data_IF_898608187685
#
_entry.id   IF_898608187685
#
_cell.length_a   1.000
_cell.length_b   1.000
_cell.length_c   1.000
_cell.angle_alpha   90.00
_cell.angle_beta   90.00
_cell.angle_gamma   90.00
#
_symmetry.space_group_name_H-M   'P 1'
#
loop_
_entity.id
_entity.type
_entity.pdbx_description
1 polymer ?
#
# COMPACT_ATOMS: atom_id res chain seq x y z
N UNK A 1 -10.30 6.40 -4.96
CA UNK A 1 -10.20 8.41 -4.26
C UNK A 1 -10.43 8.15 -2.91
N UNK A 2 -11.81 7.57 -2.29
CA UNK A 2 -13.05 7.98 -1.33
C UNK A 2 -12.02 7.47 0.07
N UNK A 3 -10.88 5.94 -0.40
CA UNK A 3 -10.20 5.69 0.92
C UNK A 3 -9.39 6.32 0.98
N UNK A 4 -8.35 7.08 0.46
CA UNK A 4 -7.31 7.87 0.34
C UNK A 4 -7.59 9.23 0.99
N UNK A 5 -8.83 9.67 0.28
CA UNK A 5 -9.39 11.20 0.70
C UNK A 5 -9.79 11.37 2.32
N UNK A 6 -10.64 9.78 2.61
CA UNK A 6 -10.90 9.68 4.10
C UNK A 6 -9.36 9.69 5.38
N UNK A 7 -8.45 9.03 4.81
CA UNK A 7 -7.66 8.69 5.47
C UNK A 7 -6.65 10.46 5.99
N UNK A 8 -6.68 10.82 4.81
CA UNK A 8 -6.13 12.24 4.98
C UNK A 8 -6.93 12.71 6.16
N UNK A 9 -8.31 12.79 5.49
CA UNK A 9 -9.17 13.81 6.65
C UNK A 9 -9.33 13.51 7.98
N UNK A 10 -9.20 11.92 8.38
CA UNK A 10 -8.87 11.45 9.51
C UNK A 10 -7.21 11.88 10.07
N UNK A 11 -6.54 12.92 9.80
CA UNK A 11 -5.44 13.32 10.22
C UNK A 11 -4.11 12.06 9.50
N UNK A 12 -4.34 11.29 8.78
CA UNK A 12 -2.80 10.86 8.20
C UNK A 12 -1.87 11.26 7.19
N UNK A 13 -0.88 11.63 7.57
CA UNK A 13 0.32 12.21 7.05
C UNK A 13 0.66 12.08 6.22
N UNK A 14 0.93 10.52 5.83
CA UNK A 14 1.65 9.84 4.44
C UNK A 14 0.38 8.87 4.72
N UNK A 15 -0.31 8.70 2.80
CA UNK A 15 -0.94 7.15 2.75
C UNK A 15 0.32 6.59 1.55
N UNK A 16 0.34 5.56 1.30
CA UNK A 16 1.01 4.59 0.68
C UNK A 16 -0.35 4.18 -0.51
N UNK A 17 -0.45 4.16 -1.23
CA UNK A 17 -1.23 3.28 -2.14
C UNK A 17 -0.31 1.94 -3.09
N UNK A 18 -0.85 1.09 -2.90
CA UNK A 18 0.11 -0.41 -3.70
C UNK A 18 -0.94 -0.54 -4.91
N UNK A 19 -0.48 -0.94 -6.46
CA UNK A 19 -1.03 -1.31 -7.13
C UNK A 19 0.04 -2.10 -7.94
N UNK A 20 -0.21 -2.85 -9.12
CA UNK A 20 0.61 -3.70 -9.92
C UNK A 20 1.13 -2.99 -11.26
N UNK A 21 -0.42 -1.90 -11.45
CA UNK A 21 -0.93 -1.00 -12.85
C UNK A 21 -0.44 -0.04 -12.45
N UNK A 22 0.71 0.41 -13.01
CA UNK A 22 1.55 1.91 -13.20
C UNK A 22 0.41 2.67 -14.11
N UNK A 23 -0.25 2.15 -15.04
CA UNK A 23 -1.34 3.24 -15.54
C UNK A 23 -2.57 3.43 -14.61
N UNK A 24 -3.12 2.30 -13.83
CA UNK A 24 -4.29 2.74 -12.93
C UNK A 24 -3.35 3.83 -11.60
N UNK A 25 -2.46 3.69 -11.52
CA UNK A 25 -1.84 4.72 -10.99
C UNK A 25 -1.56 5.90 -11.01
N UNK A 26 -1.41 5.94 -12.18
CA UNK A 26 -1.47 7.55 -12.99
C UNK A 26 -2.20 8.05 -13.11
N UNK A 27 -3.60 7.38 -13.49
CA UNK A 27 -5.15 7.79 -13.44
C UNK A 27 -5.95 8.33 -12.49
N UNK A 28 -4.96 6.94 -11.05
CA UNK A 28 -5.76 7.77 -10.05
C UNK A 28 -4.86 8.89 -9.58
N UNK A 29 -3.80 9.28 -9.92
CA UNK A 29 -3.04 10.51 -9.48
C UNK A 29 -4.02 11.50 -10.36
N UNK A 30 -4.56 11.79 -11.79
CA UNK A 30 -4.90 12.65 -11.98
C UNK A 30 -6.13 13.26 -11.77
N UNK A 31 -6.61 11.63 -11.13
CA UNK A 31 -8.02 11.91 -10.19
C UNK A 31 -8.64 12.64 -9.34
N UNK A 32 -7.24 12.42 -8.37
CA UNK A 32 -7.04 12.61 -6.82
C UNK A 32 -6.86 14.29 -7.26
N UNK A 33 -6.06 15.08 -8.20
CA UNK A 33 -5.73 16.49 -8.16
C UNK A 33 -7.30 16.76 -8.38
N UNK A 34 -7.39 16.41 -9.61
CA UNK A 34 -9.21 17.04 -10.49
C UNK A 34 -9.93 16.55 -9.29
N UNK A 35 -10.46 16.35 -8.60
CA UNK A 35 -10.88 16.22 -7.33
C UNK A 35 -10.48 17.01 -6.63
N UNK A 36 -9.95 17.87 -6.40
CA UNK A 36 -9.13 18.60 -5.11
C UNK A 36 -8.81 17.91 -4.13
N UNK A 37 -8.25 16.84 -4.02
CA UNK A 37 -8.07 15.81 -2.81
C UNK A 37 -6.74 16.04 -2.11
N UNK A 38 -5.93 15.95 -3.02
CA UNK A 38 -4.42 16.51 -2.68
C UNK A 38 -3.69 17.51 -4.07
N UNK A 39 -3.02 18.53 -4.15
CA UNK A 39 -1.84 19.14 -4.25
C UNK A 39 -1.82 17.98 -5.27
N UNK A 40 -0.87 18.35 -6.36
CA UNK A 40 -0.27 17.25 -7.32
C UNK A 40 1.35 17.60 -7.17
N UNK A 41 1.85 18.26 -6.28
CA UNK A 41 3.08 18.42 -5.88
C UNK A 41 3.16 17.50 -4.32
N UNK A 42 2.31 17.07 -4.03
CA UNK A 42 1.89 15.97 -2.75
C UNK A 42 2.19 14.83 -2.79
N UNK A 43 2.06 14.36 -4.32
CA UNK A 43 1.84 13.21 -4.73
C UNK A 43 2.99 12.87 -5.21
N UNK A 44 3.50 11.92 -5.07
CA UNK A 44 4.71 11.17 -5.51
C UNK A 44 4.25 9.93 -6.39
N UNK A 45 4.65 9.48 -7.87
CA UNK A 45 4.15 8.05 -8.16
C UNK A 45 5.93 7.19 -8.12
N UNK A 46 6.03 6.01 -7.83
CA UNK A 46 7.23 5.22 -7.64
C UNK A 46 6.95 4.26 -8.27
N UNK A 47 6.99 3.70 -9.68
CA UNK A 47 7.27 2.57 -10.71
C UNK A 47 8.94 2.23 -11.24
N UNK A 48 8.47 1.10 -11.85
CA UNK A 48 9.71 1.05 -12.68
C UNK A 48 10.08 1.72 -13.85
N UNK A 49 9.57 2.97 -14.00
CA UNK A 49 9.91 4.00 -15.38
C UNK A 49 10.78 4.90 -14.80
N UNK A 50 10.42 4.83 -13.32
CA UNK A 50 10.89 6.10 -12.74
C UNK A 50 12.65 6.04 -12.86
N UNK A 51 13.21 6.89 -13.31
CA UNK A 51 14.89 6.19 -13.51
C UNK A 51 15.22 7.99 -13.39
N UNK A 52 16.80 7.63 -13.34
CA UNK A 52 17.82 8.88 -13.20
C UNK A 52 17.34 9.95 -12.32
N UNK A 53 17.73 10.96 -12.25
CA UNK A 53 17.34 12.45 -11.80
C UNK A 53 15.89 12.49 -10.94
N UNK A 54 14.94 12.59 -12.02
CA UNK A 54 13.42 12.22 -11.16
C UNK A 54 13.29 11.41 -10.29
N UNK A 55 13.75 10.16 -10.15
CA UNK A 55 13.93 9.70 -8.47
C UNK A 55 14.52 9.96 -7.62
N UNK A 56 15.56 10.25 -8.00
CA UNK A 56 16.52 10.92 -6.88
C UNK A 56 15.54 12.36 -6.18
N UNK A 57 15.17 13.15 -7.35
CA UNK A 57 14.26 13.85 -7.17
C UNK A 57 13.13 13.63 -5.61
N UNK A 58 12.28 12.99 -6.36
CA UNK A 58 11.19 12.76 -5.05
C UNK A 58 11.79 11.52 -4.02
N UNK A 59 12.85 10.48 -4.14
CA UNK A 59 13.42 9.86 -2.72
C UNK A 59 13.73 11.36 -1.87
N UNK A 60 14.42 12.57 -2.31
CA UNK A 60 14.86 13.34 -1.49
C UNK A 60 13.32 14.44 -0.67
N UNK A 61 12.53 14.41 -1.51
CA UNK A 61 11.13 15.14 -1.25
C UNK A 61 9.99 14.02 -0.11
N UNK A 62 10.53 12.84 -0.35
CA UNK A 62 9.32 11.03 -0.61
C UNK A 62 8.76 11.52 1.07
N UNK A 63 9.13 12.42 2.25
CA UNK A 63 8.91 12.36 3.61
C UNK A 63 7.51 13.63 3.44
N UNK A 64 7.95 14.83 2.57
CA UNK A 64 6.57 15.79 2.44
C UNK A 64 5.84 15.39 1.39
N UNK A 65 5.60 14.38 0.72
CA UNK A 65 4.53 13.53 0.11
C UNK A 65 3.06 12.97 1.20
N UNK A 66 2.11 13.55 1.11
CA UNK A 66 0.86 13.16 1.43
C UNK A 66 0.05 11.82 0.81
N UNK A 67 0.79 11.89 -0.13
CA UNK A 67 0.31 10.39 -1.03
C UNK A 67 1.35 9.82 -2.05
N UNK A 68 1.97 8.61 -1.78
CA UNK A 68 2.55 8.21 -2.55
C UNK A 68 2.00 6.73 -3.34
N UNK A 69 1.90 6.98 -4.42
CA UNK A 69 1.58 5.69 -5.11
C UNK A 69 3.15 4.92 -5.98
N UNK A 70 2.60 3.72 -5.43
CA UNK A 70 3.57 2.66 -5.77
C UNK A 70 2.86 1.02 -6.19
N UNK A 71 4.26 0.96 -7.22
CA UNK A 71 4.37 -0.64 -7.85
C UNK A 71 5.10 -1.54 -6.69
N UNK A 72 5.33 -2.76 -7.01
CA UNK A 72 6.26 -3.79 -6.47
C UNK A 72 7.98 -3.77 -6.63
N UNK A 73 8.24 -3.41 -7.97
CA UNK A 73 9.10 -3.46 -8.40
C UNK A 73 9.83 -1.86 -7.36
N UNK A 74 9.17 -0.62 -7.47
CA UNK A 74 9.63 -0.05 -6.82
C UNK A 74 9.96 0.33 -5.85
N UNK A 75 9.15 0.06 -4.97
CA UNK A 75 8.50 -0.46 -3.58
C UNK A 75 10.50 -0.96 -3.02
N UNK A 76 10.85 -1.68 -3.61
CA UNK A 76 12.85 -2.25 -3.34
C UNK A 76 13.49 -1.41 -2.99
N UNK A 77 13.64 -1.29 -1.79
CA UNK A 77 14.75 -0.38 -1.33
C UNK A 77 14.65 1.23 -0.66
N UNK A 78 13.15 1.27 -0.70
CA UNK A 78 13.10 2.71 -0.27
C UNK A 78 12.12 2.40 0.79
N UNK A 79 12.78 3.22 1.99
CA UNK A 79 11.85 3.24 3.19
C UNK A 79 10.99 4.36 3.32
N UNK A 80 9.24 4.48 3.74
CA UNK A 80 8.49 5.58 3.93
C UNK A 80 8.32 5.75 5.96
N UNK A 81 9.23 6.05 6.61
CA UNK A 81 8.61 6.01 7.85
C UNK A 81 7.87 6.83 8.34
N UNK A 82 7.60 7.64 7.60
CA UNK A 82 6.41 8.67 7.54
C UNK A 82 4.82 7.92 7.44
N UNK A 83 5.22 6.92 6.85
CA UNK A 83 3.61 6.50 6.59
C UNK A 83 2.95 6.17 7.96
N UNK A 84 1.57 6.42 7.96
CA UNK A 84 0.61 6.12 8.77
C UNK A 84 -0.18 5.48 7.85
N UNK A 85 -0.68 5.37 6.75
CA UNK A 85 -1.37 4.44 5.84
C UNK A 85 -1.26 3.00 4.84
N UNK A 86 -1.76 2.73 4.60
CA UNK A 86 -0.95 1.76 3.24
C UNK A 86 -2.23 1.25 2.88
N UNK A 87 -2.76 1.19 1.71
CA UNK A 87 -3.80 0.51 0.80
C UNK A 87 -3.51 0.11 -0.32
N UNK A 88 -3.38 -1.12 -0.39
CA UNK A 88 -2.61 -2.19 -1.34
C UNK A 88 -4.17 -2.82 -1.78
N UNK A 89 -4.10 -2.49 -3.18
CA UNK A 89 -4.59 -3.09 -4.38
C UNK A 89 -4.47 -5.05 -4.24
N UNK A 90 -5.68 -5.56 -4.36
CA UNK A 90 -5.24 -7.21 -4.39
C UNK A 90 -5.56 -7.66 -5.88
N UNK A 91 -4.10 -7.74 -6.71
CA UNK A 91 -4.86 -8.04 -8.44
C UNK A 91 -5.47 -9.73 -8.13
N UNK A 92 -6.22 -9.52 -9.63
CA UNK A 92 -6.80 -10.54 -9.99
C UNK A 92 -6.19 -12.47 -10.15
N UNK A 93 -4.92 -12.16 -10.46
CA UNK A 93 -3.77 -12.84 -10.18
C UNK A 93 -2.60 -13.25 -9.59
N UNK A 94 -2.33 -14.17 -9.14
CA UNK A 94 -0.74 -14.31 -8.62
C UNK A 94 -0.66 -13.83 -6.89
N UNK A 95 -2.25 -13.93 -6.50
CA UNK A 95 -2.61 -13.55 -4.93
C UNK A 95 -1.21 -13.40 -3.86
N UNK A 96 -0.98 -14.76 -3.88
CA UNK A 96 0.65 -15.02 -3.46
C UNK A 96 1.72 -14.30 -3.70
N UNK A 97 2.07 -13.79 -4.51
CA UNK A 97 3.20 -13.19 -4.64
C UNK A 97 2.98 -12.06 -4.32
N UNK A 98 1.65 -11.35 -4.67
CA UNK A 98 1.35 -9.95 -4.41
C UNK A 98 1.18 -9.85 -2.66
N UNK A 99 1.14 -10.83 -1.92
CA UNK A 99 0.49 -10.52 -0.42
C UNK A 99 2.13 -11.01 0.03
N UNK A 100 3.18 -11.45 -0.08
CA UNK A 100 4.53 -11.23 -0.19
C UNK A 100 5.15 -9.42 -0.51
N UNK A 101 4.90 -9.25 -2.01
CA UNK A 101 5.18 -7.57 -1.56
C UNK A 101 4.48 -6.97 -0.65
N UNK A 102 2.97 -7.03 -0.39
CA UNK A 102 2.31 -5.87 0.56
C UNK A 102 2.83 -6.47 2.11
N UNK A 103 3.15 -7.30 2.06
CA UNK A 103 4.04 -8.10 3.48
C UNK A 103 5.32 -7.14 3.63
N UNK A 104 6.34 -7.20 2.27
CA UNK A 104 7.41 -6.40 2.26
C UNK A 104 7.03 -4.60 2.13
N UNK A 105 5.93 -4.08 1.83
CA UNK A 105 6.00 -2.52 1.57
C UNK A 105 5.56 -2.61 3.00
N UNK A 106 5.07 -3.08 3.84
CA UNK A 106 4.63 -2.84 5.54
C UNK A 106 5.87 -2.98 6.52
N UNK A 107 6.89 -3.58 5.74
CA UNK A 107 8.07 -3.73 6.16
C UNK A 107 9.22 -2.34 6.20
N UNK A 108 8.55 -1.58 5.18
CA UNK A 108 9.40 -0.06 4.65
C UNK A 108 9.17 0.84 5.04
N UNK A 109 7.91 0.66 6.00
CA UNK A 109 7.56 1.97 7.22
C UNK A 109 8.68 2.15 8.14
N UNK A 110 9.51 0.90 8.71
CA UNK A 110 10.32 1.25 9.76
C UNK A 110 11.22 1.77 9.61
N UNK A 111 11.77 2.08 10.63
CA UNK A 111 13.21 3.05 10.28
C UNK A 111 12.39 4.33 11.22
N UNK A 112 13.59 5.62 11.75
CA UNK A 112 13.22 7.03 12.01
C UNK A 112 13.59 7.88 10.77
N UNK A 113 12.68 8.61 10.97
CA UNK A 113 12.77 10.21 10.17
C UNK A 113 12.64 11.72 11.25
N UNK A 114 13.85 12.58 11.00
CA UNK A 114 14.10 13.94 11.55
C UNK A 114 12.53 14.13 10.79
N UNK A 115 11.67 14.59 12.27
CA UNK A 115 10.47 15.85 12.31
C UNK A 115 11.29 17.28 11.83
N UNK A 116 10.81 17.91 10.76
CA UNK A 116 11.42 19.26 10.68
C UNK A 116 10.71 19.78 11.23
N UNK A 117 9.39 19.99 11.31
CA UNK A 117 8.62 21.07 12.36
C UNK A 117 8.84 21.03 13.50
N UNK A 118 9.38 20.01 14.48
CA UNK A 118 9.73 19.84 15.78
C UNK A 118 11.42 19.70 16.14
N UNK A 119 11.94 19.50 15.12
CA UNK A 119 13.33 19.04 15.32
C UNK A 119 13.78 17.87 15.95
N UNK A 120 12.69 16.99 15.95
CA UNK A 120 12.74 15.75 16.82
C UNK A 120 13.54 14.48 15.86
N UNK A 121 14.16 13.67 16.33
CA UNK A 121 13.94 12.02 16.11
C UNK A 121 12.80 11.47 16.14
N UNK A 122 12.32 11.54 15.01
CA UNK A 122 10.59 9.84 15.28
C UNK A 122 10.91 8.50 15.08
N UNK A 123 11.08 7.93 16.04
CA UNK A 123 10.97 6.78 15.74
C UNK A 123 9.49 5.87 14.57
N UNK A 124 10.01 5.69 13.74
CA UNK A 124 9.02 5.47 12.88
C UNK A 124 8.41 2.96 13.85
N UNK A 125 9.00 2.78 14.44
CA UNK A 125 8.52 1.43 14.64
C UNK A 125 7.41 1.78 15.56
N UNK A 126 7.51 2.19 16.47
CA UNK A 126 6.33 3.19 17.59
C UNK A 126 5.42 3.41 17.30
N UNK A 127 5.10 3.52 15.75
CA UNK A 127 3.39 4.05 15.35
C UNK A 127 2.28 3.10 14.85
N UNK A 128 1.46 3.17 15.47
CA UNK A 128 0.52 2.13 14.72
C UNK A 128 -0.37 2.78 13.31
N UNK A 129 0.04 1.68 12.43
CA UNK A 129 -0.21 1.77 11.25
C UNK A 129 -1.37 1.10 10.56
N UNK A 130 -2.15 1.28 9.50
CA UNK A 130 -3.42 1.12 9.07
C UNK A 130 -3.23 0.08 7.67
N UNK A 131 -3.17 -0.93 7.65
CA UNK A 131 -3.20 -1.76 6.59
C UNK A 131 -4.59 -1.99 6.09
N UNK A 132 -5.23 -1.39 4.67
CA UNK A 132 -6.15 -1.61 4.20
C UNK A 132 -5.85 -2.60 2.64
N UNK A 133 -6.69 -3.66 2.71
CA UNK A 133 -6.50 -4.68 0.96
C UNK A 133 -7.82 -4.31 0.83
N UNK A 134 -7.52 -3.77 -0.64
CA UNK A 134 -9.16 -3.75 -1.56
C UNK A 134 -8.51 -5.14 -2.43
N UNK A 135 -9.97 -5.92 -2.22
CA UNK A 135 -10.45 -7.06 -3.00
C UNK A 135 -11.61 -6.09 -3.79
N UNK A 136 -11.42 -6.99 -5.26
CA UNK A 136 -12.23 -6.94 -5.91
C UNK A 136 -13.52 -7.82 -5.81
N UNK A 137 -14.56 -7.18 -6.50
CA UNK A 137 -16.08 -7.83 -6.27
C UNK A 137 -16.22 -9.29 -7.15
N UNK A 138 -15.27 -9.85 -7.58
CA UNK A 138 -15.04 -10.85 -8.75
C UNK A 138 -14.93 -12.08 -7.89
N UNK A 139 -14.61 -12.05 -6.21
CA UNK A 139 -14.55 -13.10 -5.52
C UNK A 139 -16.02 -13.27 -5.01
N UNK A 140 -16.99 -12.06 -5.11
CA UNK A 140 -18.01 -12.64 -4.72
C UNK A 140 -18.71 -13.34 -5.60
N UNK A 141 -20.27 -14.43 -5.22
CA UNK A 141 -20.14 -15.24 -5.92
C UNK A 141 -21.91 -14.65 -6.67
N UNK A 142 -22.13 -14.77 -7.49
CA UNK A 142 -23.36 -14.40 -8.12
C UNK A 142 -24.40 -15.56 -8.73
N UNK A 143 -25.76 -15.66 -8.97
CA UNK A 143 -26.48 -16.31 -9.12
C UNK A 143 -26.38 -16.75 -10.11
N UNK A 144 -26.16 -16.34 -11.19
CA UNK A 144 -26.34 -16.74 -12.51
C UNK A 144 -24.75 -17.36 -12.91
N UNK A 145 -23.79 -18.18 -11.75
CA UNK A 145 -22.31 -18.36 -12.23
C UNK A 145 -23.14 -20.15 -12.74
N UNK A 146 -21.76 -20.38 -13.42
CA UNK A 146 -21.34 -22.03 -13.57
C UNK A 146 -20.85 -22.70 -12.47
N UNK A 147 -21.14 -23.77 -12.35
CA UNK A 147 -20.79 -24.60 -11.51
C UNK A 147 -19.26 -24.41 -11.14
N UNK A 148 -18.66 -24.64 -12.40
CA UNK A 148 -16.83 -24.75 -12.47
C UNK A 148 -16.78 -23.23 -12.15
N UNK A 149 -17.20 -21.59 -11.96
CA UNK A 149 -16.77 -20.55 -12.02
C UNK A 149 -17.08 -20.34 -10.62
N UNK A 150 -17.99 -21.21 -9.71
CA UNK A 150 -17.88 -21.36 -8.58
C UNK A 150 -17.04 -21.98 -7.60
N UNK A 151 -16.90 -22.75 -8.07
CA UNK A 151 -15.94 -23.74 -7.83
C UNK A 151 -14.16 -23.35 -8.11
N UNK A 152 -14.06 -22.28 -8.86
CA UNK A 152 -12.68 -21.34 -9.06
C UNK A 152 -13.04 -20.51 -7.89
N UNK A 153 -14.12 -20.10 -7.74
CA UNK A 153 -14.43 -18.34 -6.73
C UNK A 153 -13.81 -18.77 -5.60
N UNK A 154 -14.43 -19.97 -5.03
CA UNK A 154 -14.98 -20.72 -3.69
C UNK A 154 -13.44 -20.89 -2.91
N UNK A 155 -12.36 -21.53 -4.55
CA UNK A 155 -11.24 -21.83 -4.27
C UNK A 155 -10.39 -20.83 -3.98
N UNK A 156 -10.23 -19.46 -4.55
CA UNK A 156 -9.65 -18.75 -5.06
C UNK A 156 -10.08 -17.70 -3.31
N UNK A 157 -11.22 -17.64 -3.01
CA UNK A 157 -11.54 -17.32 -1.94
C UNK A 157 -10.84 -17.26 -0.32
N UNK A 158 -10.65 -19.58 -0.66
CA UNK A 158 -10.32 -20.04 0.84
C UNK A 158 -8.51 -19.53 0.73
N UNK A 159 -8.05 -19.68 -0.58
CA UNK A 159 -6.72 -19.49 -0.62
C UNK A 159 -6.19 -18.52 -0.11
N UNK A 160 -6.83 -17.31 -0.29
CA UNK A 160 -6.86 -15.94 -0.07
C UNK A 160 -7.08 -15.93 1.30
N UNK A 161 -7.88 -16.26 2.21
CA UNK A 161 -8.54 -16.32 3.29
C UNK A 161 -6.97 -16.99 4.33
N UNK A 162 -6.54 -17.85 3.61
CA UNK A 162 -5.87 -18.75 4.16
C UNK A 162 -4.23 -18.04 4.36
N UNK A 163 -4.18 -16.94 2.94
CA UNK A 163 -3.18 -16.47 2.79
C UNK A 163 -2.78 -15.38 3.75
N UNK A 164 -4.04 -14.41 4.14
CA UNK A 164 -4.34 -13.37 5.18
C UNK A 164 -4.14 -13.47 6.39
N UNK A 165 -4.31 -14.97 6.79
CA UNK A 165 -4.19 -15.66 8.25
C UNK A 165 -2.92 -16.02 8.40
N UNK A 166 -2.14 -16.15 7.79
CA UNK A 166 -0.72 -16.72 7.41
C UNK A 166 0.12 -15.18 7.61
N UNK A 167 -0.03 -14.28 6.62
CA UNK A 167 0.20 -12.86 6.99
C UNK A 167 -0.17 -12.77 8.90
N UNK A 168 -1.23 -12.71 8.84
CA UNK A 168 -1.18 -12.09 10.91
C UNK A 168 -0.52 -13.02 11.09
N UNK A 169 0.27 -14.35 11.00
CA UNK A 169 0.70 -14.64 12.00
C UNK A 169 1.75 -14.34 11.77
N UNK A 170 2.48 -14.45 10.80
CA UNK A 170 4.10 -14.50 10.81
C UNK A 170 4.28 -12.21 10.85
N UNK A 171 3.57 -11.39 10.53
CA UNK A 171 3.16 -9.67 11.31
C UNK A 171 3.14 -10.37 12.78
N UNK A 172 2.13 -11.05 13.51
CA UNK A 172 2.08 -10.77 14.80
C UNK A 172 3.45 -11.28 15.63
N UNK A 173 4.01 -12.87 14.92
CA UNK A 173 4.77 -13.56 15.65
C UNK A 173 6.34 -12.48 15.20
N UNK A 174 6.90 -11.70 14.55
CA UNK A 174 7.54 -10.90 14.02
C UNK A 174 7.64 -9.23 14.65
N UNK A 175 6.73 -8.88 15.10
CA UNK A 175 6.26 -7.42 16.07
C UNK A 175 6.22 -7.80 17.23
N UNK A 176 5.91 -8.98 17.53
CA UNK A 176 5.79 -8.83 19.16
C UNK A 176 7.03 -10.13 19.82
N UNK A 177 7.77 -10.23 18.90
CA UNK A 177 9.25 -11.12 19.41
C UNK A 177 8.61 -12.68 19.88
N UNK A 178 7.56 -12.63 20.06
CA UNK A 178 6.80 -14.28 20.80
C UNK A 178 6.38 -15.25 19.50
N UNK A 179 8.03 -15.83 19.98
CA UNK A 179 8.12 -16.92 19.37
C UNK A 179 7.16 -18.37 20.30
N UNK A 180 5.84 -17.65 19.99
CA UNK A 180 5.53 -19.35 20.63
C UNK A 180 5.73 -20.78 20.41
#
# INVERSE_FOLDING_TARGET
IELIQKNLEDGKKQVIYFAQDKNALAALRDALVDEGVVERSKIGIFDSQLMGYHRSELLDRKETLQVVLITSTAARGISFPNCDSIIAAMPRFAIEASLMEIAQLVYRGRGGYLDKEKNEWVNGDERDRLLTILVEDFYLVSNDETQTELEYKVKSSLDMLSIFMLIRGTLYTRITGDAG
#
